data_IF_328262598380
#
_entry.id   IF_328262598380
#
_cell.length_a   1.000
_cell.length_b   1.000
_cell.length_c   1.000
_cell.angle_alpha   90.00
_cell.angle_beta   90.00
_cell.angle_gamma   90.00
#
_symmetry.space_group_name_H-M   'P 1'
#
loop_
_entity.id
_entity.type
_entity.pdbx_description
1 polymer ?
#
# COMPACT_ATOMS: atom_id res chain seq x y z
N UNK A 1 8.62 -32.11 15.38
CA UNK A 1 8.01 -30.18 15.35
C UNK A 1 7.25 -30.24 15.63
N UNK A 2 6.76 -29.43 16.88
CA UNK A 2 5.41 -28.56 17.26
C UNK A 2 5.13 -27.92 16.16
N UNK A 3 3.40 -28.59 15.73
CA UNK A 3 3.06 -27.38 14.88
C UNK A 3 2.21 -26.30 15.87
N UNK A 4 2.65 -24.98 16.10
CA UNK A 4 1.75 -24.17 16.48
C UNK A 4 0.50 -23.41 15.70
N UNK A 5 -0.90 -24.02 16.05
CA UNK A 5 -1.93 -24.02 14.53
C UNK A 5 -2.97 -22.79 15.22
N UNK A 6 -2.18 -21.73 16.51
CA UNK A 6 -2.73 -20.58 16.65
C UNK A 6 -1.82 -19.56 16.17
N UNK A 7 -0.61 -19.55 15.91
CA UNK A 7 0.22 -18.86 15.58
C UNK A 7 0.61 -17.63 16.51
N UNK A 8 0.77 -18.34 17.88
CA UNK A 8 0.26 -17.89 19.02
C UNK A 8 2.47 -17.31 19.01
N UNK A 9 2.95 -17.79 18.58
CA UNK A 9 4.49 -17.34 17.72
C UNK A 9 4.43 -16.74 16.63
N UNK A 10 4.25 -15.63 16.08
CA UNK A 10 4.69 -14.68 15.25
C UNK A 10 5.97 -15.28 14.89
N UNK A 11 6.13 -15.47 13.15
CA UNK A 11 7.39 -15.64 12.50
C UNK A 11 7.85 -14.78 12.36
N UNK A 12 9.39 -14.75 12.35
CA UNK A 12 10.57 -14.18 12.55
C UNK A 12 11.61 -14.40 11.41
N UNK A 13 12.20 -13.41 10.45
CA UNK A 13 13.07 -13.40 9.10
C UNK A 13 12.82 -12.60 8.25
N UNK A 14 13.77 -13.35 6.76
CA UNK A 14 13.75 -11.73 6.29
C UNK A 14 12.99 -12.71 5.57
N UNK A 15 12.56 -11.59 4.02
CA UNK A 15 11.43 -11.68 3.48
C UNK A 15 11.77 -11.05 2.00
N UNK A 16 12.47 -11.61 0.95
CA UNK A 16 12.86 -11.08 -0.25
C UNK A 16 11.81 -11.59 -1.21
N UNK A 17 11.06 -10.73 -2.24
CA UNK A 17 10.92 -10.96 -3.08
C UNK A 17 10.70 -10.21 -4.53
N UNK A 18 11.01 -11.09 -5.51
CA UNK A 18 11.24 -10.44 -6.68
C UNK A 18 9.97 -10.98 -7.89
N UNK A 19 9.34 -9.99 -8.56
CA UNK A 19 8.31 -10.93 -9.37
C UNK A 19 8.15 -9.97 -10.54
N UNK A 20 8.01 -10.64 -12.00
CA UNK A 20 8.30 -9.18 -13.21
C UNK A 20 7.10 -9.29 -13.61
N UNK A 21 6.52 -8.01 -14.06
CA UNK A 21 4.79 -8.43 -14.83
C UNK A 21 3.77 -8.98 -13.51
N UNK A 22 3.50 -8.39 -12.52
CA UNK A 22 2.26 -8.46 -11.72
C UNK A 22 1.75 -7.19 -12.18
N UNK A 23 0.18 -8.20 -12.36
CA UNK A 23 -1.06 -7.55 -12.91
C UNK A 23 -2.31 -7.18 -11.67
N UNK A 24 -2.46 -5.93 -11.08
CA UNK A 24 -3.77 -6.42 -10.20
C UNK A 24 -4.84 -6.54 -10.82
N UNK A 25 -5.58 -6.97 -10.42
CA UNK A 25 -6.93 -6.94 -11.59
C UNK A 25 -7.88 -5.80 -10.87
N UNK A 26 -8.72 -5.32 -11.73
CA UNK A 26 -9.84 -4.23 -11.48
C UNK A 26 -11.24 -4.83 -10.98
N UNK A 27 -10.81 -4.11 -9.73
CA UNK A 27 -11.96 -4.83 -8.94
C UNK A 27 -12.72 -3.00 -7.66
N UNK A 28 -13.41 -3.47 -7.25
CA UNK A 28 -14.35 -2.24 -6.31
C UNK A 28 -13.32 -2.73 -5.16
N UNK A 29 -12.73 -1.77 -4.44
CA UNK A 29 -11.61 -2.32 -3.14
C UNK A 29 -12.83 -1.28 -2.01
N UNK A 30 -13.63 -2.21 -0.85
CA UNK A 30 -14.12 -1.71 0.19
C UNK A 30 -13.57 -1.07 0.60
N UNK A 31 -13.52 0.19 0.69
CA UNK A 31 -12.47 1.00 1.85
C UNK A 31 -13.65 1.56 3.01
N UNK A 32 -13.13 1.09 4.40
CA UNK A 32 -14.08 1.84 5.57
C UNK A 32 -13.13 2.89 5.59
N UNK A 33 -13.62 3.99 5.77
CA UNK A 33 -13.07 5.72 5.51
C UNK A 33 -13.00 5.77 7.63
N UNK A 34 -13.76 4.92 8.67
CA UNK A 34 -14.05 4.92 9.74
C UNK A 34 -14.44 3.49 10.11
N UNK A 35 -14.37 3.75 11.64
CA UNK A 35 -15.34 2.81 12.68
C UNK A 35 -17.13 3.01 12.60
N UNK A 36 -17.68 2.47 12.01
CA UNK A 36 -18.99 2.77 11.88
C UNK A 36 -19.56 3.35 10.62
N UNK A 37 -18.39 3.71 9.43
CA UNK A 37 -18.93 4.27 8.44
C UNK A 37 -19.59 3.34 7.74
N UNK A 38 -20.25 3.15 6.86
CA UNK A 38 -20.48 2.37 5.20
C UNK A 38 -18.84 2.24 4.46
N UNK A 39 -18.35 0.50 4.40
CA UNK A 39 -17.39 1.10 3.48
C UNK A 39 -18.00 1.40 1.83
N UNK A 40 -17.30 2.26 1.05
CA UNK A 40 -16.96 3.03 -0.09
C UNK A 40 -16.36 1.99 -0.88
N UNK A 41 -16.97 1.70 -1.83
CA UNK A 41 -16.76 0.48 -3.01
C UNK A 41 -15.68 1.75 -4.12
N UNK A 42 -14.80 1.69 -3.89
CA UNK A 42 -13.85 2.69 -4.80
C UNK A 42 -13.30 1.58 -6.11
N UNK A 43 -14.03 1.85 -6.36
CA UNK A 43 -13.44 1.32 -8.52
C UNK A 43 -11.82 1.50 -8.90
N UNK A 44 -11.35 0.60 -8.43
CA UNK A 44 -9.68 0.26 -8.65
C UNK A 44 -9.40 -0.53 -9.79
N UNK A 45 -9.19 0.24 -11.10
CA UNK A 45 -8.42 0.11 -12.38
C UNK A 45 -7.29 -1.09 -12.33
N UNK A 46 -7.33 -2.11 -13.18
CA UNK A 46 -6.27 -2.92 -14.13
C UNK A 46 -4.85 -2.12 -13.49
N UNK A 47 -4.18 -2.65 -12.38
CA UNK A 47 -2.69 -1.75 -12.42
C UNK A 47 -1.97 -2.78 -12.78
N UNK A 48 -1.06 -2.23 -13.79
CA UNK A 48 0.45 -3.43 -14.33
C UNK A 48 1.57 -2.85 -13.61
N UNK A 49 1.75 -3.68 -12.99
CA UNK A 49 3.20 -3.15 -12.03
C UNK A 49 3.98 -4.71 -12.61
N UNK A 50 5.27 -3.45 -13.20
CA UNK A 50 6.48 -4.12 -13.84
C UNK A 50 7.41 -4.96 -12.98
N UNK A 51 8.49 -4.40 -12.97
CA UNK A 51 9.63 -4.89 -12.16
C UNK A 51 8.99 -4.77 -10.61
N UNK A 52 8.56 -5.45 -9.92
CA UNK A 52 8.67 -5.49 -8.20
C UNK A 52 9.65 -6.14 -7.67
N UNK A 53 10.22 -5.56 -7.03
CA UNK A 53 11.01 -6.16 -5.46
C UNK A 53 10.65 -5.80 -3.94
N UNK A 54 10.58 -6.57 -3.38
CA UNK A 54 10.19 -6.38 -1.86
C UNK A 54 11.69 -7.34 -1.49
N UNK A 55 12.05 -6.12 -0.36
CA UNK A 55 13.14 -6.46 0.84
C UNK A 55 12.20 -6.26 2.27
N UNK A 56 12.27 -6.93 2.92
CA UNK A 56 11.44 -6.70 4.11
C UNK A 56 12.01 -7.76 5.52
N UNK A 57 11.91 -7.62 6.29
CA UNK A 57 12.31 -8.48 7.93
C UNK A 57 11.00 -8.34 8.04
N UNK A 58 10.40 -9.36 8.91
CA UNK A 58 9.77 -9.83 9.78
C UNK A 58 10.12 -10.01 10.99
N UNK A 59 9.42 -9.56 12.18
CA UNK A 59 9.81 -10.00 13.35
C UNK A 59 8.92 -9.29 14.62
N UNK A 60 8.32 -10.68 14.95
CA UNK A 60 7.19 -10.49 15.83
C UNK A 60 5.73 -10.00 15.44
N UNK A 61 5.57 -9.92 14.24
CA UNK A 61 4.37 -9.57 14.10
C UNK A 61 4.35 -7.88 13.19
N UNK A 62 5.56 -7.47 13.42
CA UNK A 62 6.30 -6.35 12.79
C UNK A 62 7.03 -6.79 11.53
N UNK A 63 6.08 -6.24 10.26
CA UNK A 63 6.64 -6.24 8.88
C UNK A 63 8.01 -4.50 8.75
N UNK A 64 9.08 -4.98 8.60
CA UNK A 64 10.06 -3.98 8.04
C UNK A 64 10.78 -3.80 7.21
N UNK A 65 9.69 -3.15 6.05
CA UNK A 65 9.42 -3.01 4.95
C UNK A 65 11.19 -2.11 4.54
N UNK A 66 12.50 -2.42 4.12
CA UNK A 66 13.41 -1.71 3.56
C UNK A 66 13.26 -1.37 2.23
N UNK A 67 12.81 -2.15 1.65
CA UNK A 67 12.23 -1.55 0.43
C UNK A 67 11.03 -2.42 -0.53
N UNK A 68 10.61 -1.44 -0.98
CA UNK A 68 9.77 -2.35 -2.23
C UNK A 68 9.55 -1.36 -2.88
N UNK A 69 9.76 -1.75 -4.49
CA UNK A 69 9.64 -1.13 -5.69
C UNK A 69 9.21 -1.55 -6.51
N UNK A 70 8.50 -0.92 -7.43
CA UNK A 70 7.51 -1.27 -8.54
C UNK A 70 7.84 -0.30 -9.63
N UNK A 71 7.97 -1.28 -11.19
CA UNK A 71 7.84 -0.34 -12.49
C UNK A 71 8.48 -0.69 -12.93
N UNK A 72 9.06 0.31 -14.04
CA UNK A 72 10.15 0.02 -14.99
C UNK A 72 10.14 0.05 -16.33
N UNK A 73 8.73 -0.14 -16.67
CA UNK A 73 7.94 0.53 -18.28
C UNK A 73 8.14 2.40 -17.71
N UNK A 74 8.67 3.28 -18.29
CA UNK A 74 8.84 4.70 -18.20
C UNK A 74 7.08 5.07 -18.73
N UNK A 75 6.73 4.60 -19.29
CA UNK A 75 5.10 4.70 -19.51
C UNK A 75 3.88 4.11 -18.73
N UNK A 76 4.59 3.33 -17.40
CA UNK A 76 3.61 2.69 -16.49
C UNK A 76 3.64 4.06 -14.88
N UNK A 77 2.68 3.43 -14.14
CA UNK A 77 3.15 3.55 -12.73
C UNK A 77 3.94 2.69 -12.16
N UNK A 78 5.35 3.79 -11.47
CA UNK A 78 6.37 3.46 -10.69
C UNK A 78 6.28 4.04 -8.76
N UNK A 79 6.74 3.44 -8.64
CA UNK A 79 7.24 3.80 -6.99
C UNK A 79 7.77 3.39 -6.15
N UNK A 80 8.02 3.27 -5.02
CA UNK A 80 9.19 3.05 -3.97
C UNK A 80 7.99 2.83 -2.67
N UNK A 81 8.28 2.01 -1.74
CA UNK A 81 7.61 2.07 -0.26
C UNK A 81 8.28 1.67 0.42
N UNK A 82 8.56 2.53 2.00
CA UNK A 82 9.66 1.80 2.74
C UNK A 82 8.77 1.85 4.14
N UNK A 83 9.07 1.69 5.25
CA UNK A 83 8.41 2.32 6.30
C UNK A 83 8.29 0.40 7.51
N UNK A 84 7.40 0.71 8.38
CA UNK A 84 6.41 -0.77 8.73
C UNK A 84 5.37 -1.23 8.89
N UNK A 85 5.24 -2.39 8.62
CA UNK A 85 3.12 -2.41 8.68
C UNK A 85 3.37 -3.52 9.38
N UNK A 86 2.58 -3.55 11.06
CA UNK A 86 1.93 -4.50 11.77
C UNK A 86 1.03 -5.31 11.15
N UNK A 87 1.64 -6.52 10.97
CA UNK A 87 1.24 -7.77 10.74
C UNK A 87 1.30 -8.63 11.17
N UNK A 88 0.29 -9.27 11.86
CA UNK A 88 0.30 -10.81 12.48
C UNK A 88 -0.68 -11.74 12.09
N UNK A 89 -0.57 -13.05 12.51
CA UNK A 89 -1.02 -14.12 11.79
C UNK A 89 -2.01 -14.66 12.91
N UNK A 90 -2.60 -14.80 12.40
CA UNK A 90 -4.03 -15.94 13.32
C UNK A 90 -4.50 -16.64 12.77
N UNK A 91 -4.65 -17.84 13.39
CA UNK A 91 -5.54 -19.16 13.46
C UNK A 91 -6.47 -18.89 13.80
N UNK A 92 -7.43 -19.57 12.50
CA UNK A 92 -9.16 -19.60 12.92
C UNK A 92 -9.60 -20.92 11.75
N UNK A 93 -10.95 -20.82 11.99
CA UNK A 93 -11.57 -22.46 11.66
C UNK A 93 -11.09 -22.43 9.99
N UNK A 94 -11.08 -20.81 9.23
CA UNK A 94 -10.73 -21.13 8.03
C UNK A 94 -9.20 -21.14 7.20
N UNK A 95 -8.64 -21.49 8.29
CA UNK A 95 -6.88 -21.25 7.85
C UNK A 95 -6.25 -19.99 8.79
N UNK A 96 -5.39 -19.76 8.39
CA UNK A 96 -4.28 -19.03 8.44
C UNK A 96 -4.63 -17.67 8.06
N UNK A 97 -5.02 -16.27 8.70
CA UNK A 97 -5.51 -14.89 8.45
C UNK A 97 -4.68 -13.80 8.80
N UNK A 98 -3.97 -13.22 7.44
CA UNK A 98 -3.19 -11.65 8.18
C UNK A 98 -4.19 -11.18 8.87
N UNK A 99 -3.71 -10.49 9.70
CA UNK A 99 -4.06 -8.97 10.22
C UNK A 99 -3.52 -8.51 10.41
N UNK A 100 -3.66 -6.97 9.20
CA UNK A 100 -3.10 -5.97 9.20
C UNK A 100 -3.04 -5.09 10.49
N UNK A 101 -2.25 -4.66 11.50
CA UNK A 101 -2.64 -3.61 12.25
C UNK A 101 -2.51 -2.22 12.04
N UNK A 102 -1.13 -1.85 12.59
CA UNK A 102 -0.43 -0.39 12.87
C UNK A 102 0.29 -0.38 11.01
N UNK A 103 0.53 0.70 10.87
CA UNK A 103 1.17 0.74 9.67
C UNK A 103 2.10 2.62 9.83
N UNK A 104 2.82 2.40 8.70
CA UNK A 104 4.10 3.67 9.37
C UNK A 104 4.80 3.64 8.24
N UNK A 105 3.70 3.75 6.60
CA UNK A 105 4.35 3.89 5.71
C UNK A 105 4.58 5.15 4.27
N UNK A 106 6.35 4.97 4.16
CA UNK A 106 6.36 5.94 3.25
C UNK A 106 6.65 6.14 1.93
N UNK A 107 5.68 6.69 1.33
CA UNK A 107 5.42 5.96 -0.56
C UNK A 107 5.65 7.22 -1.33
N UNK A 108 6.57 6.78 -2.39
CA UNK A 108 6.51 7.71 -3.36
C UNK A 108 6.65 7.72 -4.69
N UNK A 109 5.79 7.57 -5.59
CA UNK A 109 5.09 7.25 -6.35
C UNK A 109 5.59 8.50 -7.78
N UNK A 110 5.18 7.64 -8.73
CA UNK A 110 5.57 8.38 -10.20
C UNK A 110 4.34 7.43 -11.21
N UNK A 111 4.22 8.85 -11.69
CA UNK A 111 2.55 8.31 -12.56
C UNK A 111 2.59 9.17 -13.92
N UNK A 112 3.09 8.47 -15.01
CA UNK A 112 3.10 9.10 -16.20
C UNK A 112 1.85 10.37 -16.47
N UNK A 113 1.80 10.98 -17.66
CA UNK A 113 0.67 11.70 -17.12
C UNK A 113 -0.44 10.85 -18.33
N UNK A 114 0.19 10.10 -19.18
CA UNK A 114 -1.25 9.07 -19.82
C UNK A 114 -1.74 7.98 -18.93
N UNK A 115 -1.12 7.97 -17.66
CA UNK A 115 -1.39 7.65 -16.99
C UNK A 115 -2.71 7.75 -16.28
N UNK A 116 -2.54 9.31 -15.77
CA UNK A 116 -3.19 10.11 -14.84
C UNK A 116 -4.62 10.22 -15.92
N UNK A 117 -4.22 10.64 -16.96
CA UNK A 117 -5.19 10.84 -18.20
C UNK A 117 -6.19 9.82 -18.31
N UNK A 118 -5.69 8.49 -18.47
CA UNK A 118 -7.09 7.59 -18.52
C UNK A 118 -7.27 6.86 -17.20
N UNK A 119 -6.99 7.31 -15.95
CA UNK A 119 -7.42 6.94 -14.59
C UNK A 119 -8.61 8.47 -14.21
N UNK A 120 -8.21 9.55 -14.67
CA UNK A 120 -8.96 10.97 -14.06
C UNK A 120 -10.49 9.99 -13.53
N UNK A 121 -11.24 9.65 -14.54
CA UNK A 121 -12.01 8.67 -14.32
C UNK A 121 -12.74 7.13 -13.84
N UNK A 122 -11.48 7.04 -13.25
CA UNK A 122 -11.92 5.90 -12.54
C UNK A 122 -11.45 6.13 -10.84
N UNK A 123 -11.98 6.97 -10.72
CA UNK A 123 -11.99 7.55 -9.50
C UNK A 123 -10.67 7.33 -8.14
N UNK A 124 -9.51 7.31 -9.10
CA UNK A 124 -8.04 7.67 -8.71
C UNK A 124 -7.85 8.77 -8.21
N UNK A 125 -8.67 10.10 -9.00
CA UNK A 125 -8.94 11.31 -8.64
C UNK A 125 -9.30 11.62 -6.85
N UNK A 126 -10.14 11.08 -6.82
CA UNK A 126 -10.75 11.50 -5.04
C UNK A 126 -9.52 11.03 -4.08
N UNK A 127 -9.08 9.56 -4.55
CA UNK A 127 -7.59 9.14 -4.17
C UNK A 127 -6.63 10.03 -3.72
N UNK A 128 -6.41 11.09 -4.53
CA UNK A 128 -5.12 11.63 -5.20
C UNK A 128 -5.88 13.30 -3.78
N UNK A 129 -7.35 13.60 -3.88
CA UNK A 129 -7.46 14.87 -3.63
C UNK A 129 -7.52 14.55 -1.86
N UNK A 130 -7.22 13.36 -1.67
CA UNK A 130 -7.28 12.80 -0.27
C UNK A 130 -5.26 13.19 0.20
N UNK A 131 -4.50 13.59 -0.69
CA UNK A 131 -3.08 13.99 -0.39
C UNK A 131 -3.12 15.90 -0.07
N UNK A 132 -2.21 15.72 0.64
CA UNK A 132 -2.23 17.07 1.02
C UNK A 132 -1.23 17.88 -0.30
N UNK A 133 -1.63 18.95 -0.88
CA UNK A 133 -1.32 19.42 -1.80
C UNK A 133 0.23 19.58 -2.23
N UNK A 134 1.23 19.69 -1.28
CA UNK A 134 2.37 19.56 -0.54
C UNK A 134 2.92 18.15 -1.10
N UNK A 135 2.01 17.16 -1.14
CA UNK A 135 2.76 15.92 -1.60
C UNK A 135 3.24 15.38 -3.04
N UNK A 136 2.37 16.39 -3.48
CA UNK A 136 2.37 16.11 -5.41
C UNK A 136 3.58 17.76 -5.79
N UNK A 137 4.07 16.82 -6.77
CA UNK A 137 4.60 17.79 -7.78
C UNK A 137 4.41 17.03 -9.07
N UNK A 138 3.59 18.41 -9.85
CA UNK A 138 3.75 18.20 -11.42
C UNK A 138 5.02 18.46 -12.14
N UNK A 139 5.34 17.32 -12.76
CA UNK A 139 6.73 17.43 -13.85
C UNK A 139 6.02 17.20 -15.05
N UNK A 140 6.91 17.76 -15.79
CA UNK A 140 6.88 17.41 -17.55
C UNK A 140 6.37 16.20 -18.15
N UNK A 141 7.21 15.34 -17.57
CA UNK A 141 6.42 14.03 -17.97
C UNK A 141 5.09 13.32 -17.05
N UNK A 142 5.15 14.23 -16.35
CA UNK A 142 3.58 13.20 -15.16
C UNK A 142 3.62 13.81 -13.78
N UNK A 143 3.29 13.07 -13.20
CA UNK A 143 3.08 13.38 -11.21
C UNK A 143 3.48 12.93 -10.34
N UNK A 144 4.53 13.40 -9.57
CA UNK A 144 5.26 12.75 -8.55
C UNK A 144 4.46 12.64 -6.99
N UNK A 145 4.15 11.86 -6.53
CA UNK A 145 3.37 12.00 -5.51
C UNK A 145 4.52 11.19 -4.06
N UNK A 146 4.65 11.94 -2.77
CA UNK A 146 5.80 12.12 -1.81
C UNK A 146 4.73 12.25 -0.23
N UNK A 147 4.78 10.55 0.03
CA UNK A 147 3.62 10.73 1.08
C UNK A 147 4.01 10.15 2.28
N UNK A 148 3.53 9.97 3.47
CA UNK A 148 4.04 9.34 4.60
C UNK A 148 2.06 9.06 5.24
N UNK A 149 2.02 7.96 5.10
CA UNK A 149 0.44 6.95 5.71
C UNK A 149 0.58 6.49 7.10
N UNK A 150 -0.14 7.15 8.06
CA UNK A 150 0.24 6.31 9.34
C UNK A 150 -1.63 5.86 10.11
N UNK A 151 -1.85 5.39 10.78
CA UNK A 151 -2.67 5.23 11.21
C UNK A 151 -4.10 6.40 11.91
N UNK A 152 -5.01 6.47 12.01
CA UNK A 152 -5.82 7.60 12.28
C UNK A 152 -5.48 8.16 13.76
N UNK A 153 -5.38 9.28 14.03
CA UNK A 153 -4.84 9.72 15.37
C UNK A 153 -5.92 9.33 16.40
N UNK A 154 -6.20 9.21 17.64
CA UNK A 154 -7.21 8.94 18.94
C UNK A 154 -8.06 10.38 18.40
N UNK A 155 -8.93 9.73 18.17
CA UNK A 155 -10.44 10.75 17.97
C UNK A 155 -10.38 11.10 16.65
N UNK A 156 -9.83 10.42 15.45
CA UNK A 156 -9.52 10.76 14.24
C UNK A 156 -10.70 9.23 13.39
N UNK A 157 -11.05 9.48 12.50
CA UNK A 157 -11.73 8.06 11.50
C UNK A 157 -10.49 7.82 10.72
N UNK A 158 -9.83 9.26 9.83
CA UNK A 158 -8.90 8.95 8.41
C UNK A 158 -7.90 8.47 9.17
N UNK A 159 -7.00 7.95 8.51
CA UNK A 159 -5.80 7.78 8.00
C UNK A 159 -4.78 9.79 8.53
N UNK A 160 -3.67 9.60 9.11
CA UNK A 160 -2.76 10.24 8.87
C UNK A 160 -2.11 10.40 7.54
N UNK A 161 -2.03 11.51 6.35
CA UNK A 161 -2.12 11.65 5.38
C UNK A 161 -0.73 13.00 5.76
N UNK A 162 0.57 12.41 6.12
CA UNK A 162 1.54 13.85 5.52
C UNK A 162 2.31 13.98 4.18
N UNK A 163 2.80 15.22 3.54
CA UNK A 163 3.90 15.12 2.62
C UNK A 163 5.30 15.00 3.28
N UNK A 164 5.88 14.17 2.86
CA UNK A 164 7.22 13.68 3.03
C UNK A 164 8.19 14.40 1.31
N UNK A 165 9.22 15.01 1.89
CA UNK A 165 10.25 15.86 0.66
C UNK A 165 11.34 13.86 0.23
#
# INVERSE_FOLDING_TARGET
MIVDPQFATQPVGELGMSIKGFTFPSQALSISMAPGMPAMAVPVPEIRLGNTKLSAKMNEGSLQISEFTFGGDPKALSGKVTGELGLTFRGGPAGVQPIIGSYDLRINLKMPKDFVQANERAGLSLAFAMLPPTARKDLPDGTQLSFRLQPPAPGQQMPNITAIQ
#
